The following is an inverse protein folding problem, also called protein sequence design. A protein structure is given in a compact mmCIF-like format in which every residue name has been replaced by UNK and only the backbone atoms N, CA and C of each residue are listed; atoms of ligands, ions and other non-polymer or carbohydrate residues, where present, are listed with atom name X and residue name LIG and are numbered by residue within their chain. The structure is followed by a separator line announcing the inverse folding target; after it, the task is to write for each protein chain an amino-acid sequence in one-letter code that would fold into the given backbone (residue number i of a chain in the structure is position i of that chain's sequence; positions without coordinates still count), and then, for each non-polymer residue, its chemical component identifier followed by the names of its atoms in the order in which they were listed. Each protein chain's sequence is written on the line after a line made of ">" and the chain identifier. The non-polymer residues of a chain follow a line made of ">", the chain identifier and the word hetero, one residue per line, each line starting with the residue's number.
data_IF_694552559944
#
_entry.id   IF_694552559944
#
_cell.length_a   1.000
_cell.length_b   1.000
_cell.length_c   1.000
_cell.angle_alpha   90.00
_cell.angle_beta   90.00
_cell.angle_gamma   90.00
#
_symmetry.space_group_name_H-M   'P 1'
#
loop_
_entity.id
_entity.type
_entity.pdbx_description
1 polymer ?
#
# COMPACT_ATOMS: atom_id res chain seq x y z
N UNK A 1 -56.18 -18.82 -0.72
CA UNK A 1 -54.76 -18.36 0.29
C UNK A 1 -53.89 -18.83 -0.22
N UNK A 2 -52.91 -17.21 -0.40
CA UNK A 2 -52.04 -17.79 -0.81
C UNK A 2 -50.71 -16.62 -0.54
N UNK A 3 -49.91 -16.60 0.52
CA UNK A 3 -49.02 -16.19 1.58
C UNK A 3 -47.53 -15.52 0.78
N UNK A 4 -48.24 -14.13 0.63
CA UNK A 4 -46.89 -13.01 0.01
C UNK A 4 -45.77 -13.30 0.88
N UNK A 5 -44.17 -13.44 0.51
CA UNK A 5 -43.25 -13.36 1.55
C UNK A 5 -42.80 -11.79 0.82
N UNK A 6 -43.07 -11.09 1.97
CA UNK A 6 -42.52 -9.43 2.62
C UNK A 6 -41.35 -9.89 2.76
N UNK A 7 -40.58 -9.27 1.49
CA UNK A 7 -38.92 -8.71 1.39
C UNK A 7 -38.59 -7.54 2.22
N UNK A 8 -38.04 -8.38 3.85
CA UNK A 8 -37.86 -6.69 4.54
C UNK A 8 -36.95 -6.47 3.88
N UNK A 9 -36.79 -4.96 3.50
CA UNK A 9 -35.88 -3.78 3.29
C UNK A 9 -34.98 -3.61 4.44
N UNK A 10 -33.94 -3.88 4.95
CA UNK A 10 -32.26 -3.63 5.65
C UNK A 10 -32.80 -2.08 5.61
N UNK A 11 -32.45 -1.93 6.86
CA UNK A 11 -32.71 0.05 6.99
C UNK A 11 -30.86 0.22 7.36
N UNK A 12 -30.04 1.25 6.70
CA UNK A 12 -28.75 1.44 6.66
C UNK A 12 -28.38 2.01 7.68
N UNK A 13 -29.46 2.54 8.49
CA UNK A 13 -29.08 3.03 9.66
C UNK A 13 -28.61 1.84 11.24
N UNK A 14 -28.83 0.84 10.75
CA UNK A 14 -28.57 0.14 11.68
C UNK A 14 -27.04 -0.72 11.61
N UNK A 15 -26.69 -0.75 10.33
CA UNK A 15 -25.02 -1.47 11.03
C UNK A 15 -23.96 -0.02 11.24
N UNK A 16 -24.40 0.82 10.96
CA UNK A 16 -23.37 1.96 11.45
C UNK A 16 -23.34 1.91 13.12
N UNK A 17 -24.53 1.50 13.77
CA UNK A 17 -24.44 1.34 15.36
C UNK A 17 -23.73 0.30 16.24
N UNK A 18 -23.15 -0.64 15.06
CA UNK A 18 -23.24 -1.49 15.50
C UNK A 18 -20.96 -1.72 15.91
N UNK A 19 -21.11 -0.45 15.09
CA UNK A 19 -19.40 -0.53 15.66
C UNK A 19 -18.63 0.53 16.34
N UNK A 20 -19.86 0.91 16.82
CA UNK A 20 -19.57 1.84 18.11
C UNK A 20 -19.31 1.88 19.73
N UNK A 21 -19.51 -0.01 19.66
CA UNK A 21 -19.49 0.11 21.38
C UNK A 21 -18.83 -1.19 21.99
N UNK A 22 -18.12 -1.87 20.93
CA UNK A 22 -16.62 -3.00 21.18
C UNK A 22 -15.30 -2.04 21.54
N UNK A 23 -15.04 -1.82 22.51
CA UNK A 23 -13.76 -1.47 23.18
C UNK A 23 -13.58 -2.54 23.89
N UNK A 24 -12.94 -3.66 23.76
CA UNK A 24 -12.53 -4.69 24.74
C UNK A 24 -11.30 -3.76 25.80
N UNK A 25 -11.02 -3.63 27.01
CA UNK A 25 -10.27 -3.48 27.63
C UNK A 25 -8.92 -4.37 27.63
N UNK A 26 -8.24 -4.65 26.97
CA UNK A 26 -7.13 -6.01 26.99
C UNK A 26 -6.53 -6.10 25.63
N UNK A 27 -6.89 -5.50 24.45
CA UNK A 27 -6.07 -5.32 23.44
C UNK A 27 -4.39 -4.28 23.37
N UNK A 28 -3.34 -5.02 23.29
CA UNK A 28 -2.08 -4.28 23.51
C UNK A 28 -1.82 -3.34 22.65
N UNK A 29 -2.14 -2.01 23.78
CA UNK A 29 -1.69 -0.25 23.27
C UNK A 29 -0.91 -0.70 21.89
N UNK A 30 -1.39 0.04 20.37
CA UNK A 30 -1.53 -0.53 19.01
C UNK A 30 0.34 -0.34 18.53
N UNK A 31 0.90 -1.11 18.11
CA UNK A 31 1.91 -0.98 18.06
C UNK A 31 2.16 -0.07 16.39
N UNK A 32 1.00 0.34 16.31
CA UNK A 32 1.28 1.55 15.32
C UNK A 32 1.35 2.90 15.35
N UNK A 33 1.15 2.89 17.02
CA UNK A 33 1.51 4.53 17.61
C UNK A 33 2.92 4.97 17.25
N UNK A 34 4.18 4.24 17.43
CA UNK A 34 5.66 4.31 17.22
C UNK A 34 5.88 4.24 15.77
N UNK A 35 5.48 3.88 15.02
CA UNK A 35 5.72 4.90 13.18
C UNK A 35 5.83 6.17 13.44
N UNK A 36 7.28 6.66 13.80
CA UNK A 36 7.31 7.20 13.48
C UNK A 36 7.60 8.00 11.92
N UNK A 37 6.45 8.34 10.97
CA UNK A 37 7.02 8.40 9.58
C UNK A 37 7.96 9.77 9.57
N UNK A 38 8.43 10.11 8.87
CA UNK A 38 9.73 11.58 8.86
C UNK A 38 8.47 12.28 8.29
N UNK A 39 8.32 13.74 8.88
CA UNK A 39 7.77 14.89 8.70
C UNK A 39 8.16 14.40 6.96
N UNK A 40 6.98 15.20 6.18
CA UNK A 40 7.93 15.40 4.57
C UNK A 40 8.29 16.33 4.66
N UNK A 41 9.66 16.51 4.21
CA UNK A 41 10.36 17.82 4.25
C UNK A 41 9.81 19.10 4.26
N UNK A 42 10.87 19.47 6.01
CA UNK A 42 10.36 20.69 6.54
C UNK A 42 10.62 21.80 5.34
N UNK A 43 9.85 22.87 5.21
CA UNK A 43 9.92 24.01 4.40
C UNK A 43 11.59 24.45 4.28
N UNK A 44 12.53 24.03 4.14
CA UNK A 44 13.71 24.20 3.69
C UNK A 44 14.75 22.99 3.04
N UNK A 45 14.70 22.10 2.91
CA UNK A 45 15.10 21.22 2.14
C UNK A 45 13.90 21.85 0.61
N UNK A 46 14.96 21.36 -0.22
CA UNK A 46 14.21 21.68 -1.49
C UNK A 46 13.23 21.72 -1.89
N UNK A 47 11.88 22.39 -1.77
CA UNK A 47 10.76 21.59 -2.55
C UNK A 47 10.41 20.73 -3.72
N UNK A 48 9.86 19.74 -3.48
CA UNK A 48 10.22 18.74 -4.44
C UNK A 48 9.64 19.54 -5.93
N UNK A 49 10.50 18.90 -6.88
CA UNK A 49 10.32 19.52 -7.97
C UNK A 49 9.02 19.75 -9.12
N UNK A 50 8.77 18.39 -8.88
CA UNK A 50 7.17 18.17 -9.49
C UNK A 50 6.32 17.59 -8.16
N UNK A 51 4.91 17.65 -8.19
CA UNK A 51 3.93 16.43 -7.49
C UNK A 51 4.81 15.38 -7.62
N UNK A 52 5.13 14.45 -8.49
CA UNK A 52 5.83 12.87 -8.64
C UNK A 52 7.01 12.64 -7.91
N UNK A 53 7.51 13.76 -7.63
CA UNK A 53 8.78 13.54 -6.54
C UNK A 53 8.20 13.53 -5.11
N UNK A 54 7.35 14.47 -4.92
CA UNK A 54 6.68 14.70 -3.33
C UNK A 54 6.00 13.44 -3.21
N UNK A 55 5.08 12.48 -4.11
CA UNK A 55 4.53 11.59 -3.56
C UNK A 55 5.80 10.41 -3.94
N UNK A 56 6.37 10.13 -4.62
CA UNK A 56 7.17 9.17 -4.55
C UNK A 56 8.23 9.23 -2.99
N UNK A 57 8.39 10.63 -2.89
CA UNK A 57 9.10 10.60 -1.47
C UNK A 57 8.49 9.88 -0.56
N UNK A 58 7.55 10.58 -0.20
CA UNK A 58 6.53 9.81 0.56
C UNK A 58 6.40 8.03 0.54
N UNK A 59 5.56 8.32 -0.61
CA UNK A 59 5.71 6.12 -0.67
C UNK A 59 7.18 5.41 -0.16
N UNK A 60 8.18 6.17 -0.29
CA UNK A 60 9.50 5.70 0.12
C UNK A 60 9.66 5.57 1.60
N UNK A 61 9.50 6.82 2.07
CA UNK A 61 9.26 6.91 3.50
C UNK A 61 8.60 6.22 3.87
N UNK A 62 7.50 5.93 3.50
CA UNK A 62 6.42 5.06 4.08
C UNK A 62 6.94 3.40 4.39
N UNK A 63 7.32 3.04 2.75
CA UNK A 63 8.59 1.63 2.80
C UNK A 63 8.96 1.43 3.95
N UNK A 64 10.19 2.61 3.84
CA UNK A 64 11.29 2.60 4.88
C UNK A 64 11.08 2.44 6.05
N UNK A 65 9.92 3.39 6.66
CA UNK A 65 9.40 3.24 8.30
C UNK A 65 8.59 1.88 8.60
N UNK A 66 7.96 1.28 7.37
CA UNK A 66 7.39 -0.04 7.44
C UNK A 66 8.19 -1.59 7.49
N UNK A 67 9.80 -0.83 7.11
CA UNK A 67 10.62 -1.60 6.73
C UNK A 67 11.81 -1.76 8.20
N UNK A 68 11.78 -0.72 8.78
CA UNK A 68 12.33 -0.87 10.58
C UNK A 68 11.53 -1.35 11.17
N UNK A 69 10.66 -1.99 11.32
CA UNK A 69 10.15 -3.26 12.26
C UNK A 69 9.83 -4.18 11.67
N UNK A 70 10.28 -5.12 11.92
CA UNK A 70 9.97 -6.89 11.77
C UNK A 70 8.93 -7.57 10.95
N UNK A 71 7.70 -6.32 11.47
CA UNK A 71 6.18 -7.35 10.85
C UNK A 71 5.31 -5.77 10.84
N UNK A 72 6.39 -4.97 10.59
CA UNK A 72 5.53 -3.62 10.02
C UNK A 72 4.27 -3.32 9.23
N UNK A 73 4.56 -4.00 8.24
CA UNK A 73 3.16 -4.08 7.11
C UNK A 73 2.46 -4.95 7.80
N UNK A 74 2.85 -6.07 8.19
CA UNK A 74 1.39 -6.39 8.56
C UNK A 74 0.79 -6.20 10.04
N UNK A 75 1.25 -5.59 10.93
CA UNK A 75 0.47 -4.88 11.81
C UNK A 75 -0.09 -3.63 11.17
N UNK A 76 0.28 -2.99 10.56
CA UNK A 76 -0.12 -1.75 9.70
C UNK A 76 -1.44 -2.53 8.83
N UNK A 77 -1.17 -3.40 8.06
CA UNK A 77 -2.37 -3.64 7.59
C UNK A 77 -4.27 -4.17 8.29
N UNK A 78 -3.83 -4.12 9.26
CA UNK A 78 -5.43 -4.09 10.19
C UNK A 78 -5.58 -2.65 10.55
N UNK A 79 -5.02 -2.13 10.75
CA UNK A 79 -5.01 -0.91 11.87
C UNK A 79 -5.93 0.49 11.20
N UNK A 80 -7.45 0.74 11.10
CA UNK A 80 -7.93 2.01 10.61
C UNK A 80 -8.00 3.42 12.10
N UNK A 81 -6.25 3.43 11.97
CA UNK A 81 -5.68 4.20 13.61
C UNK A 81 -5.70 5.50 13.28
N UNK A 82 -6.45 6.02 13.50
CA UNK A 82 -6.90 7.76 13.08
C UNK A 82 -5.69 8.56 13.80
N UNK A 83 -4.43 8.58 13.28
CA UNK A 83 -3.66 9.37 14.28
C UNK A 83 -3.53 10.57 13.28
N UNK A 84 -2.64 11.44 13.82
CA UNK A 84 -2.19 12.77 13.23
C UNK A 84 -1.07 12.39 12.01
N UNK A 85 0.06 11.68 12.58
CA UNK A 85 0.84 11.04 11.51
C UNK A 85 0.31 10.16 10.34
N UNK A 86 -0.95 9.86 10.23
CA UNK A 86 -1.63 8.94 8.97
C UNK A 86 -2.22 9.96 8.12
N UNK A 87 -2.99 11.29 8.91
CA UNK A 87 -3.45 11.94 8.38
C UNK A 87 -2.67 12.96 7.57
N UNK A 88 -1.12 13.30 8.51
CA UNK A 88 0.19 13.92 7.48
C UNK A 88 0.67 13.29 6.29
N UNK A 89 0.47 12.04 6.53
CA UNK A 89 1.03 10.89 5.36
C UNK A 89 0.00 11.05 4.18
N UNK A 90 -1.25 11.27 4.50
CA UNK A 90 -2.20 11.00 3.36
C UNK A 90 -2.43 12.30 2.27
N UNK A 91 -2.04 13.46 3.40
CA UNK A 91 -1.87 14.66 3.11
C UNK A 91 -0.79 15.36 2.29
N UNK A 92 -0.11 14.49 2.53
CA UNK A 92 1.76 14.45 1.77
C UNK A 92 1.38 13.85 0.57
N UNK A 93 0.47 13.20 0.20
CA UNK A 93 0.05 12.47 -0.84
C UNK A 93 -0.87 13.20 -1.53
N UNK A 94 -1.79 13.17 -1.06
CA UNK A 94 -3.24 14.19 -1.75
C UNK A 94 -3.08 15.65 -1.96
N UNK A 95 -2.40 16.11 -1.23
CA UNK A 95 -1.84 17.77 -1.77
C UNK A 95 -1.16 18.01 -3.07
N UNK A 96 -0.03 17.42 -2.81
CA UNK A 96 0.58 17.74 -4.20
C UNK A 96 -0.32 17.09 -5.83
N UNK A 97 -0.99 15.68 -5.44
CA UNK A 97 -1.29 15.66 -6.67
C UNK A 97 -2.91 16.39 -6.79
N UNK A 98 -3.13 17.48 -5.88
CA UNK A 98 -4.46 18.43 -6.14
C UNK A 98 -3.82 19.31 -6.70
N UNK A 99 -2.41 19.92 -6.42
CA UNK A 99 -2.32 21.18 -6.68
C UNK A 99 -1.91 20.96 -8.53
N UNK A 100 -1.20 19.82 -8.44
CA UNK A 100 -1.07 19.52 -10.05
C UNK A 100 -2.30 19.15 -10.83
N UNK A 101 -3.97 19.02 -10.64
CA UNK A 101 -5.00 19.37 -11.29
C UNK A 101 -6.11 18.31 -11.08
N UNK A 102 -5.30 17.31 -10.19
CA UNK A 102 -6.06 15.95 -9.67
C UNK A 102 -7.71 16.03 -9.23
N UNK A 103 -8.45 16.12 -9.59
CA UNK A 103 -9.62 15.66 -8.75
C UNK A 103 -9.78 15.08 -7.24
N UNK A 104 -10.52 15.58 -6.51
CA UNK A 104 -10.64 14.85 -4.83
C UNK A 104 -11.03 13.45 -5.12
N UNK A 105 -11.70 12.90 -6.03
CA UNK A 105 -11.70 11.19 -6.15
C UNK A 105 -10.33 10.74 -6.74
N UNK A 106 -9.65 11.40 -7.46
CA UNK A 106 -8.60 10.70 -7.85
C UNK A 106 -7.50 10.95 -7.15
N UNK A 107 -7.06 12.41 -6.18
CA UNK A 107 -6.29 12.48 -5.63
C UNK A 107 -6.54 11.62 -4.57
N UNK A 108 -7.38 11.03 -3.60
CA UNK A 108 -7.50 10.04 -2.76
C UNK A 108 -7.86 8.87 -3.46
N UNK A 109 -8.24 8.37 -4.57
CA UNK A 109 -7.88 7.08 -5.00
C UNK A 109 -6.72 6.43 -5.18
N UNK A 110 -6.08 7.74 -5.70
CA UNK A 110 -4.28 7.35 -6.30
C UNK A 110 -3.11 7.12 -4.97
N UNK A 111 -3.75 8.36 -3.61
CA UNK A 111 -2.68 7.17 -2.66
C UNK A 111 -3.07 6.27 -1.95
N UNK A 112 -4.56 6.21 -1.56
CA UNK A 112 -4.94 4.51 -1.41
C UNK A 112 -4.23 3.72 -2.57
N UNK A 113 -4.47 3.60 -3.84
CA UNK A 113 -3.37 2.74 -4.45
C UNK A 113 -2.15 2.39 -4.51
N UNK A 114 -1.38 3.67 -4.44
CA UNK A 114 0.03 3.82 -4.03
C UNK A 114 0.23 2.92 -2.20
N UNK A 115 -0.49 3.49 -1.24
CA UNK A 115 -0.61 2.85 0.03
C UNK A 115 -0.51 1.19 -0.15
N UNK A 116 -1.61 1.03 -0.85
CA UNK A 116 -2.01 -0.74 -1.07
C UNK A 116 -0.41 -1.26 -1.59
N UNK A 117 0.32 -0.89 -2.78
CA UNK A 117 1.22 -1.23 -3.37
C UNK A 117 1.98 -1.20 -2.28
N UNK A 118 3.22 0.38 -1.41
CA UNK A 118 3.68 -0.43 -0.68
C UNK A 118 3.49 -1.24 0.34
N UNK A 119 2.39 -1.40 0.76
CA UNK A 119 2.09 -2.55 1.98
C UNK A 119 2.33 -3.58 1.53
N UNK A 120 1.73 -4.09 0.16
CA UNK A 120 2.22 -5.49 -0.30
C UNK A 120 3.05 -5.97 -0.66
N UNK A 121 3.86 -4.70 -1.37
CA UNK A 121 5.64 -4.68 -1.71
C UNK A 121 6.35 -5.54 -0.46
N UNK A 122 6.05 -4.55 0.90
CA UNK A 122 6.72 -4.58 2.38
C UNK A 122 6.41 -6.22 2.82
N UNK A 123 5.46 -6.46 2.78
CA UNK A 123 4.98 -7.86 3.23
C UNK A 123 5.57 -9.06 2.64
N UNK A 124 5.75 -8.90 1.15
CA UNK A 124 6.80 -9.80 0.60
C UNK A 124 8.55 -9.42 0.69
N UNK A 125 8.68 -8.35 0.95
CA UNK A 125 10.06 -7.96 1.10
C UNK A 125 10.64 -8.69 2.91
N UNK A 126 9.90 -8.62 3.60
CA UNK A 126 9.85 -8.96 4.89
C UNK A 126 9.81 -10.20 4.95
N UNK A 127 8.82 -11.06 4.27
CA UNK A 127 8.64 -12.23 4.19
C UNK A 127 10.13 -13.41 3.81
N UNK A 128 10.73 -12.40 2.70
CA UNK A 128 12.40 -12.66 2.07
C UNK A 128 13.20 -12.13 3.03
N UNK A 129 13.23 -11.52 3.65
CA UNK A 129 14.37 -11.15 4.49
C UNK A 129 14.78 -12.05 5.24
N UNK A 130 15.87 -12.60 5.20
CA UNK A 130 16.58 -13.26 6.31
C UNK A 130 16.55 -13.46 7.78
N UNK A 131 16.05 -11.78 7.91
CA UNK A 131 15.65 -11.39 9.48
C UNK A 131 13.91 -11.58 9.91
N UNK A 132 13.13 -12.87 8.71
CA UNK A 132 11.94 -12.44 9.16
C UNK A 132 11.67 -13.50 10.20
N UNK A 133 10.56 -13.63 10.74
CA UNK A 133 10.48 -14.85 11.88
C UNK A 133 10.18 -16.04 11.52
N UNK A 134 9.65 -16.00 10.51
CA UNK A 134 10.07 -17.53 9.30
C UNK A 134 10.04 -17.29 7.85
N UNK A 135 11.32 -16.81 7.25
CA UNK A 135 12.08 -16.51 6.23
C UNK A 135 11.65 -17.56 4.93
N UNK A 136 11.04 -17.32 4.06
CA UNK A 136 10.49 -18.05 2.61
C UNK A 136 12.07 -18.30 2.13
N UNK A 137 12.75 -19.61 2.05
CA UNK A 137 13.62 -19.39 0.80
C UNK A 137 13.06 -19.62 -0.43
N UNK A 138 13.91 -18.52 -0.96
CA UNK A 138 13.12 -18.13 -2.20
C UNK A 138 14.14 -18.93 -3.11
N UNK A 139 15.42 -19.41 -3.28
CA UNK A 139 16.49 -20.22 -3.41
C UNK A 139 16.15 -21.32 -3.97
N UNK A 140 15.56 -22.33 -2.68
CA UNK A 140 15.12 -23.54 -2.92
C UNK A 140 13.45 -23.74 -3.69
N UNK A 141 13.56 -22.64 -3.77
CA UNK A 141 11.88 -22.46 -4.70
C UNK A 141 12.04 -22.59 -6.13
N UNK A 142 13.04 -21.84 -6.47
CA UNK A 142 13.86 -21.70 -7.87
C UNK A 142 13.12 -22.91 -8.71
N UNK A 143 14.21 -23.87 -8.46
CA UNK A 143 14.18 -25.14 -9.55
C UNK A 143 13.11 -25.77 -9.81
N UNK A 144 11.93 -25.89 -8.58
CA UNK A 144 10.59 -26.66 -8.83
C UNK A 144 9.54 -25.86 -9.76
N UNK A 145 9.99 -24.33 -8.98
CA UNK A 145 9.30 -23.20 -9.81
C UNK A 145 9.52 -23.52 -11.70
N UNK A 146 11.28 -23.47 -11.88
CA UNK A 146 10.97 -23.42 -13.50
C UNK A 146 10.72 -24.63 -13.96
N UNK A 147 10.64 -25.96 -13.40
CA UNK A 147 10.54 -27.14 -13.87
C UNK A 147 9.35 -27.08 -14.18
N UNK A 148 8.23 -26.53 -13.13
CA UNK A 148 6.88 -26.52 -13.20
C UNK A 148 6.61 -25.31 -14.53
N UNK A 149 7.32 -24.34 -14.41
CA UNK A 149 6.94 -23.53 -15.55
C UNK A 149 7.53 -23.87 -17.17
N UNK A 150 8.58 -24.24 -17.08
CA UNK A 150 9.07 -25.32 -18.48
C UNK A 150 7.87 -26.26 -19.24
N UNK A 151 6.99 -26.82 -18.35
CA UNK A 151 6.15 -28.01 -18.94
C UNK A 151 4.50 -26.90 -19.60
N UNK A 152 4.26 -26.10 -19.68
CA UNK A 152 3.16 -25.18 -19.88
C UNK A 152 2.61 -23.91 -19.58
N UNK A 153 4.20 -23.15 -19.05
CA UNK A 153 3.85 -21.51 -19.13
C UNK A 153 5.12 -20.85 -19.96
N UNK A 154 5.38 -20.49 -21.12
CA UNK A 154 6.15 -20.31 -21.13
C UNK A 154 6.78 -19.00 -21.25
N UNK A 155 6.05 -18.08 -20.74
CA UNK A 155 6.10 -16.28 -20.31
C UNK A 155 6.69 -16.49 -19.03
N UNK A 156 6.12 -17.46 -18.27
CA UNK A 156 7.07 -17.24 -16.64
C UNK A 156 7.86 -17.67 -16.99
N UNK A 157 8.53 -18.91 -17.76
CA UNK A 157 9.84 -19.29 -17.73
C UNK A 157 10.90 -18.05 -18.13
N UNK A 158 10.39 -17.35 -19.54
CA UNK A 158 10.95 -16.46 -19.99
C UNK A 158 11.21 -15.11 -18.66
N UNK A 159 10.90 -14.84 -17.91
CA UNK A 159 10.59 -13.82 -16.96
C UNK A 159 11.75 -14.88 -15.73
N UNK A 160 11.88 -15.97 -15.69
CA UNK A 160 12.31 -16.70 -14.58
C UNK A 160 13.42 -16.10 -13.59
N UNK A 161 14.16 -15.55 -14.15
CA UNK A 161 15.52 -14.33 -13.63
C UNK A 161 14.80 -13.37 -12.63
N UNK A 162 13.89 -12.63 -13.64
CA UNK A 162 13.01 -11.33 -13.20
C UNK A 162 12.07 -11.83 -11.81
N UNK A 163 11.73 -12.87 -12.37
CA UNK A 163 10.59 -13.63 -10.91
C UNK A 163 11.13 -13.85 -9.86
N UNK A 164 12.61 -14.09 -9.59
CA UNK A 164 13.41 -14.07 -8.46
C UNK A 164 14.24 -13.52 -8.31
N UNK A 165 14.50 -12.41 -9.02
CA UNK A 165 15.34 -10.94 -8.48
C UNK A 165 14.89 -10.41 -7.37
N UNK A 166 15.87 -10.35 -6.30
CA UNK A 166 16.21 -10.08 -4.92
C UNK A 166 16.27 -8.42 -4.60
N UNK A 167 16.78 -8.08 -5.54
CA UNK A 167 17.04 -6.51 -6.07
C UNK A 167 15.11 -5.85 -5.66
N UNK A 168 15.07 -6.09 -4.36
CA UNK A 168 13.85 -5.23 -4.22
C UNK A 168 13.57 -3.47 -4.12
N UNK A 169 15.03 -2.83 -4.46
CA UNK A 169 14.97 -1.49 -4.57
C UNK A 169 14.58 -1.16 -6.14
N UNK A 170 14.84 -1.85 -6.87
CA UNK A 170 14.68 -1.71 -7.86
C UNK A 170 13.67 -1.95 -9.15
N UNK A 171 12.54 -3.52 -7.87
CA UNK A 171 11.44 -3.56 -8.20
C UNK A 171 10.45 -2.65 -7.50
N UNK A 172 10.70 -2.01 -6.18
CA UNK A 172 9.99 -0.93 -5.88
C UNK A 172 9.78 0.23 -6.47
N UNK A 173 10.68 0.85 -6.83
CA UNK A 173 10.89 2.07 -7.93
C UNK A 173 10.52 1.63 -9.01
N UNK A 174 10.64 0.47 -9.42
CA UNK A 174 9.91 0.29 -11.10
C UNK A 174 8.34 0.44 -10.80
N UNK A 175 8.04 -0.68 -9.47
CA UNK A 175 6.18 -0.34 -9.45
C UNK A 175 5.85 0.70 -9.17
N UNK A 176 6.31 1.65 -7.94
CA UNK A 176 6.15 2.77 -8.25
C UNK A 176 5.57 3.93 -9.19
N UNK A 177 7.16 3.74 -9.85
CA UNK A 177 6.94 4.23 -11.43
C UNK A 177 6.42 4.08 -12.60
N UNK A 178 5.38 2.96 -12.27
CA UNK A 178 4.17 2.45 -13.27
C UNK A 178 3.03 3.43 -12.68
N UNK A 179 2.81 2.95 -11.25
CA UNK A 179 1.11 3.79 -10.43
C UNK A 179 1.50 5.32 -10.81
N UNK A 180 2.55 5.95 -10.45
CA UNK A 180 2.58 7.56 -10.77
C UNK A 180 2.92 8.00 -11.99
N UNK A 181 2.95 7.29 -13.07
CA UNK A 181 2.53 7.14 -14.92
C UNK A 181 1.41 7.33 -14.95
N UNK A 182 0.87 6.14 -14.76
CA UNK A 182 -0.60 5.71 -14.56
C UNK A 182 -1.43 6.78 -13.84
N UNK A 183 -1.24 7.54 -12.90
CA UNK A 183 -1.61 9.13 -12.42
C UNK A 183 -1.54 10.00 -13.16
N UNK A 184 -0.64 10.36 -13.89
CA UNK A 184 0.20 11.64 -14.65
C UNK A 184 -0.56 11.35 -15.94
N UNK A 185 -1.17 10.03 -16.72
CA UNK A 185 -2.03 9.68 -17.81
C UNK A 185 -3.21 10.37 -17.70
N UNK A 186 -4.27 9.69 -16.75
CA UNK A 186 -5.27 9.66 -16.01
C UNK A 186 -5.51 11.42 -15.45
N UNK A 187 -4.57 11.98 -15.04
CA UNK A 187 -5.06 13.46 -14.67
C UNK A 187 -4.83 14.31 -15.81
N UNK A 188 -3.92 14.04 -16.99
CA UNK A 188 -3.92 14.88 -18.30
C UNK A 188 -5.59 14.29 -19.19
N UNK A 189 -6.16 13.05 -18.94
CA UNK A 189 -6.56 12.51 -20.03
C UNK A 189 -8.52 12.96 -19.27
N UNK A 190 -8.46 13.66 -18.00
CA UNK A 190 -9.37 14.05 -17.03
C UNK A 190 -9.49 15.86 -16.97
N UNK A 191 -8.33 16.13 -17.44
CA UNK A 191 -7.92 17.76 -17.70
C UNK A 191 -8.61 18.40 -18.95
N UNK A 192 -9.21 17.51 -20.16
CA UNK A 192 -9.83 17.65 -21.44
C UNK A 192 -11.01 17.30 -21.81
#
# INVERSE_FOLDING_TARGET
>A
MPRHRHAARANPATCARSCAHASPSGAPESSAAGYRIPKPASLGEAAPASWRDAVGATARAVRAALLARRDGARVFAGTYVVTDNVLRVAESMIGPLRTAGASTRMAGWGAFSILYYVLGFVMEEQALAPAAAAPIDAASRRGPFEELAAQRYPHVLAAMDDLFDMDFEARFEAGLDLILTGLDVKMKAGAG
#
